data_IF_652275682891
#
_entry.id   IF_652275682891
#
_cell.length_a   1.000
_cell.length_b   1.000
_cell.length_c   1.000
_cell.angle_alpha   90.00
_cell.angle_beta   90.00
_cell.angle_gamma   90.00
#
_symmetry.space_group_name_H-M   'P 1'
#
loop_
_entity.id
_entity.type
_entity.pdbx_description
1 polymer ?
#
# COMPACT_ATOMS: atom_id res chain seq x y z
N UNK A 1 -14.08 17.24 -82.93
CA UNK A 1 -14.35 18.45 -82.46
C UNK A 1 -14.60 18.18 -80.94
N UNK A 2 -13.72 18.57 -79.89
CA UNK A 2 -14.29 19.21 -78.64
C UNK A 2 -14.98 17.88 -77.65
N UNK A 3 -14.23 17.81 -76.69
CA UNK A 3 -13.89 17.77 -75.17
C UNK A 3 -14.90 18.05 -74.36
N UNK A 4 -15.04 17.15 -73.59
CA UNK A 4 -15.19 17.61 -71.75
C UNK A 4 -15.07 16.25 -71.19
N UNK A 5 -14.16 16.86 -70.77
CA UNK A 5 -13.45 16.06 -69.37
C UNK A 5 -13.34 16.70 -67.83
N UNK A 6 -14.82 16.01 -67.26
CA UNK A 6 -15.07 16.65 -66.25
C UNK A 6 -14.81 15.93 -64.90
N UNK A 7 -13.52 16.51 -64.96
CA UNK A 7 -12.81 16.18 -63.31
C UNK A 7 -13.23 16.83 -62.19
N UNK A 8 -13.90 15.79 -61.43
CA UNK A 8 -14.85 15.54 -60.27
C UNK A 8 -13.30 15.76 -59.31
N UNK A 9 -12.87 16.80 -58.76
CA UNK A 9 -11.50 16.90 -57.36
C UNK A 9 -13.01 16.13 -56.54
N UNK A 10 -13.01 15.85 -55.53
CA UNK A 10 -13.04 15.42 -54.35
C UNK A 10 -12.26 16.05 -53.09
N UNK A 11 -12.58 17.48 -53.30
CA UNK A 11 -11.69 18.16 -51.91
C UNK A 11 -12.52 17.84 -50.44
N UNK A 12 -11.74 16.82 -50.08
CA UNK A 12 -12.08 16.24 -49.04
C UNK A 12 -11.36 16.87 -48.08
N UNK A 13 -11.36 17.86 -47.81
CA UNK A 13 -11.27 18.87 -46.99
C UNK A 13 -11.38 18.73 -45.16
N UNK A 14 -10.95 17.48 -44.51
CA UNK A 14 -10.61 17.08 -43.57
C UNK A 14 -10.37 18.70 -42.30
N UNK A 15 -11.27 19.42 -42.18
CA UNK A 15 -10.41 20.20 -41.08
C UNK A 15 -10.70 20.17 -40.19
N UNK A 16 -9.76 19.32 -39.45
CA UNK A 16 -10.14 18.71 -38.10
C UNK A 16 -9.08 19.73 -36.60
N UNK A 17 -10.12 20.19 -36.92
CA UNK A 17 -10.26 21.59 -35.84
C UNK A 17 -9.63 20.76 -34.15
N UNK A 18 -8.34 20.35 -34.27
CA UNK A 18 -8.05 19.93 -32.87
C UNK A 18 -8.16 20.99 -31.66
N UNK A 19 -9.85 21.08 -31.30
CA UNK A 19 -9.91 21.95 -30.22
C UNK A 19 -8.99 21.65 -29.16
N UNK A 20 -7.61 22.11 -28.91
CA UNK A 20 -7.59 21.96 -27.68
C UNK A 20 -7.58 22.85 -26.34
N UNK A 21 -9.22 22.16 -26.41
CA UNK A 21 -9.74 22.86 -24.78
C UNK A 21 -8.48 22.71 -24.03
N UNK A 22 -8.16 23.46 -23.81
CA UNK A 22 -7.30 23.69 -22.57
C UNK A 22 -7.97 23.46 -20.96
N UNK A 23 -8.03 21.90 -21.16
CA UNK A 23 -8.90 21.56 -19.63
C UNK A 23 -8.00 22.11 -18.87
N UNK A 24 -8.97 23.08 -18.37
CA UNK A 24 -8.24 23.47 -16.93
C UNK A 24 -7.85 22.62 -15.97
N UNK A 25 -6.54 22.45 -16.09
CA UNK A 25 -5.98 21.04 -15.24
C UNK A 25 -6.64 20.72 -13.88
N UNK A 26 -7.77 19.88 -13.79
CA UNK A 26 -8.22 20.00 -12.61
C UNK A 26 -7.27 19.56 -11.57
N UNK A 27 -7.75 19.80 -10.21
CA UNK A 27 -6.81 19.89 -9.67
C UNK A 27 -6.66 17.90 -9.22
N UNK A 28 -5.38 17.72 -9.00
CA UNK A 28 -4.92 15.94 -9.45
C UNK A 28 -4.99 15.90 -8.05
N UNK A 29 -4.57 14.42 -7.73
CA UNK A 29 -4.43 13.81 -6.51
C UNK A 29 -2.93 13.18 -6.48
N UNK A 30 -2.12 13.82 -5.75
CA UNK A 30 -1.01 14.13 -4.99
C UNK A 30 -0.63 12.60 -4.40
N UNK A 31 -0.03 11.91 -4.73
CA UNK A 31 0.29 10.39 -3.78
C UNK A 31 1.79 11.14 -2.91
N UNK A 32 1.61 10.62 -1.85
CA UNK A 32 2.59 10.71 -0.61
C UNK A 32 3.29 9.37 -0.74
N UNK A 33 2.35 8.29 -1.20
CA UNK A 33 2.65 6.77 -1.07
C UNK A 33 1.63 6.01 -2.02
N UNK A 34 2.09 5.16 -2.21
CA UNK A 34 1.36 4.34 -3.33
C UNK A 34 2.41 2.85 -3.52
N UNK A 35 1.17 1.54 -3.28
CA UNK A 35 2.04 0.52 -3.38
C UNK A 35 2.68 -0.22 -4.67
N UNK A 36 1.27 0.48 -5.38
CA UNK A 36 1.69 -0.13 -7.09
C UNK A 36 2.59 0.71 -7.63
N UNK A 37 3.37 1.89 -7.33
CA UNK A 37 4.56 2.10 -8.14
C UNK A 37 5.05 3.74 -7.88
N UNK A 38 5.01 3.56 -5.96
CA UNK A 38 5.95 4.90 -5.50
C UNK A 38 5.22 6.06 -5.89
N UNK A 39 5.81 7.23 -5.26
CA UNK A 39 5.42 8.75 -5.75
C UNK A 39 6.71 8.89 -5.94
N UNK A 40 6.55 10.19 -7.31
CA UNK A 40 7.35 10.48 -8.18
C UNK A 40 7.53 11.69 -7.11
N UNK A 41 8.81 12.28 -6.50
CA UNK A 41 8.84 13.45 -6.73
C UNK A 41 8.63 13.48 -4.56
N UNK A 42 8.80 12.32 -4.34
CA UNK A 42 8.71 11.92 -2.85
C UNK A 42 9.70 10.95 -2.16
N UNK A 43 10.60 11.79 -1.27
CA UNK A 43 11.18 10.80 -0.92
C UNK A 43 10.76 11.03 0.99
N UNK A 44 11.38 9.48 1.68
CA UNK A 44 10.32 8.84 2.64
C UNK A 44 11.75 8.98 3.44
N UNK A 45 11.45 9.40 5.11
CA UNK A 45 12.73 9.18 5.90
C UNK A 45 11.60 8.89 7.39
N UNK A 46 12.57 8.72 7.94
CA UNK A 46 12.23 8.37 9.87
C UNK A 46 11.92 9.85 10.69
N UNK A 47 10.67 9.66 11.30
CA UNK A 47 10.45 10.98 12.30
C UNK A 47 10.85 10.84 13.62
N UNK A 48 11.65 11.35 14.18
CA UNK A 48 12.44 10.83 15.26
C UNK A 48 12.58 9.31 15.29
N UNK A 49 12.29 8.71 16.46
CA UNK A 49 12.57 7.16 16.76
C UNK A 49 11.82 6.35 15.79
N UNK A 50 10.92 6.85 14.77
CA UNK A 50 9.99 6.02 13.96
C UNK A 50 10.74 5.61 12.96
N UNK A 51 10.11 4.49 12.15
CA UNK A 51 10.43 4.12 10.76
C UNK A 51 9.65 3.15 9.92
N UNK A 52 10.53 3.22 8.65
CA UNK A 52 9.73 2.35 7.75
C UNK A 52 10.65 1.66 6.88
N UNK A 53 9.83 0.58 5.95
CA UNK A 53 10.58 -0.63 4.75
C UNK A 53 9.18 -0.56 3.89
N UNK A 54 9.73 -0.92 2.75
CA UNK A 54 9.01 -1.76 2.19
C UNK A 54 8.95 -3.30 2.63
N UNK A 55 7.36 -3.74 2.66
CA UNK A 55 7.02 -4.88 2.98
C UNK A 55 6.47 -5.68 1.14
N UNK A 56 7.52 -6.74 1.46
CA UNK A 56 7.30 -8.06 0.53
C UNK A 56 6.16 -9.02 0.87
N UNK A 57 5.76 -9.07 1.89
CA UNK A 57 4.99 -10.34 2.16
C UNK A 57 3.56 -9.82 2.44
N UNK A 58 3.14 -8.47 2.53
CA UNK A 58 1.98 -7.74 2.69
C UNK A 58 1.40 -7.26 1.69
N UNK A 59 0.01 -7.76 0.92
CA UNK A 59 -0.16 -7.36 0.06
C UNK A 59 -0.67 -8.66 -1.21
N UNK A 60 -1.33 -7.88 -2.27
CA UNK A 60 -1.38 -8.79 -3.55
C UNK A 60 -0.21 -8.80 -4.30
N UNK A 61 0.03 -9.57 -5.62
CA UNK A 61 1.24 -9.93 -6.37
C UNK A 61 1.74 -8.57 -7.12
N UNK A 62 3.39 -7.98 -6.38
CA UNK A 62 3.52 -6.74 -7.49
C UNK A 62 3.34 -5.14 -6.20
N UNK A 63 2.33 -5.47 -5.00
CA UNK A 63 2.15 -4.11 -4.48
C UNK A 63 3.22 -4.63 -3.69
N UNK A 64 3.39 -3.12 -3.18
CA UNK A 64 4.86 -2.82 -2.01
C UNK A 64 4.45 -1.92 -1.18
N UNK A 65 3.64 -2.72 -0.11
CA UNK A 65 3.45 -1.23 0.90
C UNK A 65 3.86 -1.47 2.09
N UNK A 66 4.26 -0.09 2.17
CA UNK A 66 4.90 0.46 3.44
C UNK A 66 4.70 0.11 4.94
N UNK A 67 5.46 -0.89 5.32
CA UNK A 67 5.60 -0.85 6.94
C UNK A 67 6.13 0.04 7.92
N UNK A 68 5.32 0.46 8.90
CA UNK A 68 5.54 2.03 9.17
C UNK A 68 5.48 1.29 10.69
N UNK A 69 6.66 1.77 11.56
CA UNK A 69 6.73 1.68 12.60
C UNK A 69 6.70 3.33 13.69
N UNK A 70 5.34 3.49 14.43
CA UNK A 70 5.46 5.09 15.40
C UNK A 70 5.67 4.06 16.40
N UNK A 71 5.82 5.36 17.39
CA UNK A 71 6.06 4.92 18.88
C UNK A 71 5.34 6.21 19.88
N UNK A 72 5.33 7.37 19.04
CA UNK A 72 4.39 8.31 19.39
C UNK A 72 3.87 9.59 18.78
N UNK A 73 3.56 10.38 19.18
CA UNK A 73 3.23 11.68 18.54
C UNK A 73 4.24 12.41 17.96
N UNK A 74 5.90 12.04 18.45
CA UNK A 74 6.88 12.79 18.37
C UNK A 74 7.40 11.60 17.43
N UNK A 75 7.49 10.63 16.66
CA UNK A 75 7.93 9.55 16.59
C UNK A 75 7.11 8.49 15.17
N UNK A 76 7.52 8.74 13.68
CA UNK A 76 7.07 8.13 13.13
C UNK A 76 7.59 8.56 11.76
N UNK A 77 6.65 8.77 10.31
CA UNK A 77 7.72 9.25 9.26
C UNK A 77 7.23 10.20 8.78
N UNK A 78 8.07 10.55 7.83
CA UNK A 78 7.84 11.68 6.87
C UNK A 78 8.14 11.20 5.54
N UNK A 79 6.93 12.11 5.02
CA UNK A 79 7.32 12.30 3.33
C UNK A 79 7.72 13.75 2.73
N UNK A 80 9.04 13.97 2.44
CA UNK A 80 9.62 15.15 1.82
C UNK A 80 9.30 15.21 0.49
N UNK A 81 8.59 16.30 -0.42
CA UNK A 81 8.02 16.42 -1.51
C UNK A 81 8.91 17.95 -1.85
N UNK A 82 9.02 17.42 -3.77
CA UNK A 82 9.97 17.74 -4.14
C UNK A 82 9.52 17.70 -5.97
N UNK A 83 8.80 18.65 -6.63
CA UNK A 83 8.22 20.00 -5.87
C UNK A 83 7.83 20.28 -4.81
N UNK A 84 7.22 21.53 -3.86
CA UNK A 84 6.14 21.61 -2.71
C UNK A 84 4.95 21.47 -3.38
N UNK A 85 4.30 21.02 -2.73
CA UNK A 85 2.50 20.73 -3.29
C UNK A 85 1.52 22.24 -3.05
N UNK A 86 0.93 22.73 -3.78
CA UNK A 86 0.13 23.73 -3.34
C UNK A 86 -0.95 23.13 -2.69
N UNK A 87 -1.59 23.37 -1.43
CA UNK A 87 -2.46 23.31 -0.85
C UNK A 87 -4.08 24.19 -1.38
N UNK A 88 -3.38 24.99 -2.01
CA UNK A 88 -5.38 25.83 -1.86
C UNK A 88 -6.50 25.18 -2.83
N UNK A 89 -5.81 24.89 -3.86
CA UNK A 89 -6.78 23.49 -4.75
C UNK A 89 -7.70 22.62 -3.74
N UNK A 90 -7.45 22.03 -2.66
CA UNK A 90 -7.70 21.42 -1.67
C UNK A 90 -8.25 21.94 -0.60
N UNK A 91 -8.19 23.18 0.10
CA UNK A 91 -8.67 23.75 1.26
C UNK A 91 -10.00 23.60 1.19
N UNK A 92 -10.56 23.44 -0.22
CA UNK A 92 -12.65 23.63 -0.13
C UNK A 92 -12.80 22.15 0.32
N UNK A 93 -12.30 21.35 -0.44
CA UNK A 93 -12.93 20.04 -1.17
C UNK A 93 -11.77 18.64 -1.26
N UNK A 94 -10.83 19.16 -0.55
CA UNK A 94 -9.73 18.17 -0.31
C UNK A 94 -10.12 17.48 0.53
N UNK A 95 -8.64 16.22 0.78
CA UNK A 95 -8.82 15.17 1.35
C UNK A 95 -7.62 14.37 1.57
N UNK A 96 -6.98 14.09 2.85
CA UNK A 96 -6.05 13.32 3.12
C UNK A 96 -6.88 12.08 3.17
N UNK A 97 -6.38 10.71 2.35
CA UNK A 97 -6.79 9.51 1.78
C UNK A 97 -5.56 8.36 2.21
N UNK A 98 -5.60 7.54 3.32
CA UNK A 98 -5.48 6.87 3.90
C UNK A 98 -5.80 5.06 3.46
N UNK A 99 -5.24 4.56 2.37
CA UNK A 99 -5.26 3.23 2.97
C UNK A 99 -4.60 2.59 3.90
N UNK A 100 -4.84 1.86 4.63
CA UNK A 100 -4.25 1.30 6.46
C UNK A 100 -4.35 0.08 6.47
N UNK A 101 -3.47 -1.20 6.79
CA UNK A 101 -3.75 -2.17 7.15
C UNK A 101 -3.29 -2.37 8.47
N UNK A 102 -3.53 -3.05 9.80
CA UNK A 102 -2.65 -3.50 10.92
C UNK A 102 -2.45 -4.94 10.96
N UNK A 103 -2.16 -5.00 11.98
CA UNK A 103 -1.66 -6.52 12.03
C UNK A 103 -2.39 -7.12 12.46
N UNK A 104 -2.36 -8.36 12.18
CA UNK A 104 -3.69 -9.50 12.41
C UNK A 104 -3.57 -10.28 13.97
N UNK A 105 -4.72 -10.30 14.13
CA UNK A 105 -4.78 -11.12 15.52
C UNK A 105 -5.23 -12.57 15.20
N UNK A 106 -4.24 -13.39 14.61
CA UNK A 106 -3.60 -14.81 14.52
C UNK A 106 -2.83 -15.74 15.11
N UNK A 107 -2.99 -16.46 16.24
CA UNK A 107 -1.79 -17.41 16.74
C UNK A 107 -0.83 -16.65 15.36
N UNK A 108 0.36 -16.64 15.35
CA UNK A 108 1.86 -16.51 14.68
C UNK A 108 1.62 -17.99 13.87
N UNK A 109 1.99 -18.01 12.89
CA UNK A 109 2.02 -19.30 12.00
C UNK A 109 2.75 -20.32 11.93
N UNK A 110 3.86 -19.53 13.32
CA UNK A 110 4.71 -20.67 13.60
C UNK A 110 5.06 -21.13 15.26
N UNK A 111 4.05 -20.69 15.95
CA UNK A 111 3.81 -21.72 17.27
C UNK A 111 2.89 -22.73 17.17
N UNK A 112 3.12 -23.30 15.92
CA UNK A 112 2.68 -25.19 15.98
C UNK A 112 3.67 -25.86 16.79
N UNK A 113 3.34 -25.94 18.11
CA UNK A 113 4.08 -26.34 19.25
C UNK A 113 4.25 -27.59 18.65
N UNK A 114 5.85 -28.28 18.78
CA UNK A 114 6.16 -29.51 19.06
C UNK A 114 4.72 -30.16 19.91
N UNK A 115 3.94 -30.43 19.51
CA UNK A 115 3.22 -31.61 20.20
C UNK A 115 4.08 -32.90 19.75
N UNK A 116 5.23 -33.20 20.21
CA UNK A 116 5.25 -33.49 21.34
C UNK A 116 4.68 -35.09 21.19
N UNK A 117 4.78 -35.76 20.25
CA UNK A 117 4.70 -37.11 19.77
C UNK A 117 5.06 -38.30 20.94
N UNK A 118 4.17 -38.09 22.06
CA UNK A 118 4.07 -38.73 23.09
C UNK A 118 4.79 -39.87 23.16
N UNK A 119 5.77 -40.63 22.97
CA UNK A 119 6.18 -42.29 22.34
C UNK A 119 5.81 -42.32 23.86
N UNK A 120 4.94 -43.32 23.44
CA UNK A 120 3.91 -44.49 24.27
C UNK A 120 4.74 -45.35 25.10
N UNK A 121 4.54 -44.43 26.30
CA UNK A 121 4.79 -45.29 27.57
C UNK A 121 4.47 -46.56 27.14
N UNK A 122 5.40 -47.28 26.86
CA UNK A 122 5.39 -48.92 26.90
C UNK A 122 5.82 -48.93 28.83
N UNK A 123 4.81 -50.18 29.05
CA UNK A 123 5.51 -50.43 30.57
C UNK A 123 7.20 -50.80 31.29
N UNK A 124 7.69 -49.84 31.46
CA UNK A 124 8.87 -50.09 32.30
C UNK A 124 8.50 -49.76 33.24
N UNK A 125 8.44 -50.53 34.63
CA UNK A 125 8.63 -51.01 35.94
C UNK A 125 9.73 -50.35 36.75
N UNK A 126 9.59 -49.52 37.60
CA UNK A 126 10.03 -48.50 38.19
C UNK A 126 11.20 -49.53 39.17
N UNK A 127 12.76 -49.71 38.89
CA UNK A 127 13.81 -50.35 39.74
C UNK A 127 13.59 -49.96 41.42
N UNK A 128 13.21 -50.83 42.16
CA UNK A 128 13.13 -50.49 43.71
C UNK A 128 14.32 -50.09 43.98
N UNK A 129 14.65 -48.85 44.90
CA UNK A 129 16.26 -48.07 45.45
C UNK A 129 16.91 -47.16 44.66
N UNK A 130 16.42 -46.08 45.57
CA UNK A 130 17.29 -44.86 45.06
C UNK A 130 17.24 -43.84 46.25
N UNK A 131 17.70 -43.69 47.24
CA UNK A 131 17.79 -42.64 47.97
C UNK A 131 17.96 -41.14 47.62
N UNK A 132 16.44 -40.41 47.97
CA UNK A 132 16.79 -38.68 47.75
C UNK A 132 17.60 -37.91 48.54
N UNK A 133 18.78 -37.58 48.29
CA UNK A 133 19.10 -36.32 49.12
C UNK A 133 18.58 -34.98 49.35
N UNK A 134 18.42 -34.92 50.73
CA UNK A 134 17.92 -33.02 51.01
C UNK A 134 18.70 -32.03 50.53
N UNK A 135 18.56 -31.71 49.45
CA UNK A 135 18.81 -30.17 49.31
C UNK A 135 18.66 -29.16 50.22
N UNK A 136 19.22 -28.60 51.00
CA UNK A 136 19.37 -27.76 52.10
C UNK A 136 19.45 -26.36 51.91
N UNK A 137 18.61 -25.48 52.08
CA UNK A 137 18.05 -24.10 51.70
C UNK A 137 19.29 -23.29 52.42
N UNK A 138 19.85 -22.15 51.82
CA UNK A 138 20.90 -21.44 52.16
C UNK A 138 19.76 -19.77 51.98
N UNK A 139 19.65 -18.84 53.56
CA UNK A 139 19.23 -17.56 53.39
C UNK A 139 20.30 -16.61 52.90
N UNK A 140 19.34 -15.61 52.35
CA UNK A 140 19.80 -14.85 52.27
C UNK A 140 20.09 -13.59 53.04
N UNK A 141 21.43 -13.13 53.89
CA UNK A 141 21.07 -12.25 54.95
C UNK A 141 21.20 -10.36 54.45
N UNK A 142 19.68 -9.70 54.80
CA UNK A 142 20.62 -8.22 54.90
C UNK A 142 20.05 -7.59 53.68
N UNK A 143 18.82 -6.85 54.00
CA UNK A 143 18.17 -5.44 53.42
C UNK A 143 17.21 -5.00 54.64
N UNK A 144 18.21 -4.10 55.27
CA UNK A 144 16.65 -3.68 56.32
C UNK A 144 15.86 -2.59 55.50
N UNK A 145 14.74 -2.58 56.24
CA UNK A 145 13.43 -2.20 55.40
C UNK A 145 12.90 -0.36 56.08
N UNK A 146 12.21 0.06 55.35
CA UNK A 146 11.35 0.93 55.47
C UNK A 146 10.29 1.40 55.81
N UNK A 147 9.19 1.26 56.53
CA UNK A 147 7.89 1.21 56.10
C UNK A 147 7.80 2.99 56.68
N UNK A 148 6.84 3.53 55.35
CA UNK A 148 5.92 4.57 56.43
C UNK A 148 5.10 5.27 55.10
N UNK A 149 4.03 4.35 54.64
CA UNK A 149 3.09 5.31 54.77
C UNK A 149 2.73 6.55 54.79
N UNK A 150 1.95 7.41 53.67
CA UNK A 150 1.04 8.24 53.35
C UNK A 150 0.53 8.14 52.40
N UNK A 151 -0.99 8.51 52.09
CA UNK A 151 -1.76 8.84 51.15
C UNK A 151 -2.09 9.72 50.43
N UNK A 152 -2.73 10.10 49.21
CA UNK A 152 -2.48 10.92 48.13
C UNK A 152 -2.81 12.24 48.14
N UNK A 153 -1.89 12.71 46.90
CA UNK A 153 -2.45 14.17 46.73
C UNK A 153 -2.84 14.17 45.24
N UNK A 154 -3.77 14.29 45.00
CA UNK A 154 -4.65 14.94 43.59
C UNK A 154 -3.89 15.91 43.48
N UNK A 155 -3.19 16.08 42.01
CA UNK A 155 -2.74 17.26 41.32
C UNK A 155 -3.42 17.00 40.32
N UNK A 156 -4.44 18.12 40.09
CA UNK A 156 -5.06 19.10 38.77
C UNK A 156 -4.30 19.58 38.19
N UNK A 157 -3.65 18.86 36.98
CA UNK A 157 -2.86 19.82 36.05
C UNK A 157 -3.81 20.75 35.64
N UNK A 158 -3.99 21.70 35.53
CA UNK A 158 -4.14 23.03 34.63
C UNK A 158 -3.38 22.93 33.26
N UNK A 159 -3.81 22.37 32.14
CA UNK A 159 -3.25 22.11 30.83
C UNK A 159 -3.94 23.92 29.91
N UNK A 160 -3.02 25.02 30.31
CA UNK A 160 -3.48 26.45 29.98
C UNK A 160 -1.77 27.13 29.48
N UNK A 161 -1.72 26.77 28.26
CA UNK A 161 -0.95 27.61 27.51
C UNK A 161 0.65 27.28 27.72
N UNK A 162 0.60 26.26 26.58
CA UNK A 162 2.14 26.47 25.52
C UNK A 162 2.16 26.52 24.21
N UNK A 163 2.40 28.05 23.83
CA UNK A 163 2.41 28.45 22.76
C UNK A 163 3.64 27.89 22.03
N UNK A 164 3.96 27.48 20.77
CA UNK A 164 5.04 26.70 20.25
C UNK A 164 6.23 27.40 19.74
N UNK A 165 6.94 27.35 20.52
CA UNK A 165 8.37 27.84 20.09
C UNK A 165 9.07 26.83 18.92
N UNK A 166 8.33 27.55 18.32
CA UNK A 166 9.13 27.10 16.34
C UNK A 166 9.98 27.97 16.33
N UNK A 167 11.28 27.59 16.77
CA UNK A 167 12.82 28.59 16.01
C UNK A 167 13.63 27.44 15.74
N UNK A 168 14.49 27.36 15.22
CA UNK A 168 15.63 27.18 14.73
C UNK A 168 16.14 25.84 15.10
N UNK A 169 15.81 24.58 14.41
CA UNK A 169 16.77 23.39 13.86
C UNK A 169 17.98 23.71 12.76
N UNK A 170 19.03 23.73 13.14
CA UNK A 170 20.07 24.27 12.33
C UNK A 170 20.27 23.18 11.36
N UNK A 171 20.62 22.91 10.23
CA UNK A 171 20.93 21.83 9.63
C UNK A 171 22.24 20.85 10.08
N UNK A 172 22.70 19.90 10.18
CA UNK A 172 23.54 19.34 10.49
C UNK A 172 24.55 19.32 9.51
N UNK A 173 25.71 19.46 9.89
CA UNK A 173 26.94 19.52 9.04
C UNK A 173 27.32 18.27 8.28
N UNK A 174 27.92 18.64 6.81
CA UNK A 174 28.35 17.35 6.12
C UNK A 174 29.77 16.67 6.20
N UNK A 175 29.52 15.47 7.05
CA UNK A 175 30.83 14.79 6.96
C UNK A 175 31.03 13.65 7.88
N UNK A 176 31.42 12.27 7.44
CA UNK A 176 31.45 11.59 8.09
C UNK A 176 31.29 10.20 7.41
N UNK A 177 31.79 9.16 6.59
CA UNK A 177 31.34 7.92 6.33
C UNK A 177 32.55 7.21 7.38
N UNK A 178 31.80 5.95 7.93
CA UNK A 178 32.90 4.90 8.65
C UNK A 178 32.66 3.51 8.13
N UNK A 179 33.59 3.20 7.54
CA UNK A 179 34.26 1.48 6.66
C UNK A 179 34.03 0.71 8.07
N UNK A 180 33.63 -0.28 7.70
CA UNK A 180 33.50 -1.52 8.23
C UNK A 180 32.76 -2.55 8.56
N UNK A 181 32.31 -3.53 7.77
CA UNK A 181 33.27 -4.84 7.53
C UNK A 181 33.38 -5.80 8.37
N UNK A 182 32.24 -6.47 7.85
CA UNK A 182 31.46 -7.41 9.04
C UNK A 182 31.45 -8.88 8.13
N UNK A 183 32.41 -9.44 8.97
CA UNK A 183 32.57 -11.03 7.93
C UNK A 183 31.51 -12.39 7.94
N UNK A 184 31.48 -12.80 7.14
CA UNK A 184 30.44 -14.01 6.91
C UNK A 184 31.18 -15.11 7.80
N UNK A 185 30.41 -15.87 8.31
CA UNK A 185 30.69 -17.54 9.14
C UNK A 185 30.50 -18.39 7.80
N UNK A 186 32.07 -19.29 7.83
CA UNK A 186 32.30 -20.36 6.77
C UNK A 186 31.27 -21.11 6.71
N UNK A 187 31.52 -22.17 5.32
CA UNK A 187 30.78 -22.92 4.40
C UNK A 187 30.69 -24.37 5.74
N UNK A 188 29.60 -25.27 5.03
CA UNK A 188 29.12 -26.42 5.19
C UNK A 188 28.52 -27.43 4.10
N UNK A 189 29.28 -27.69 3.35
CA UNK A 189 28.75 -28.53 2.09
C UNK A 189 28.38 -30.28 2.93
N UNK A 190 27.38 -30.72 2.94
CA UNK A 190 27.21 -31.87 2.59
C UNK A 190 25.80 -32.31 1.91
N UNK A 191 25.97 -33.53 0.82
CA UNK A 191 24.99 -33.74 -0.35
C UNK A 191 24.34 -34.54 -0.11
N UNK A 192 23.29 -35.19 -1.03
CA UNK A 192 21.92 -35.49 -0.90
C UNK A 192 22.16 -37.45 -0.90
N UNK A 193 21.44 -38.28 0.19
CA UNK A 193 20.34 -38.83 -0.58
C UNK A 193 18.85 -39.00 -0.12
N UNK A 194 17.78 -39.14 -0.88
CA UNK A 194 17.66 -40.32 -1.62
C UNK A 194 16.32 -41.41 -0.83
N UNK A 195 15.08 -41.15 -1.77
CA UNK A 195 14.08 -42.32 -1.30
C UNK A 195 13.29 -41.33 -0.05
N UNK A 196 11.48 -40.91 -0.60
CA UNK A 196 10.84 -41.93 -1.16
C UNK A 196 9.99 -42.53 -0.29
N UNK A 197 8.74 -42.04 0.32
CA UNK A 197 7.44 -42.59 1.12
C UNK A 197 6.54 -41.48 0.50
N UNK A 198 5.53 -42.12 0.14
CA UNK A 198 4.30 -42.36 1.13
C UNK A 198 3.29 -41.68 1.02
N UNK A 199 2.17 -41.55 0.43
CA UNK A 199 1.17 -41.17 0.47
C UNK A 199 0.18 -41.40 1.86
N UNK A 200 -0.28 -40.53 2.55
CA UNK A 200 -1.75 -41.00 3.48
C UNK A 200 -2.54 -40.92 2.46
N UNK A 201 -3.18 -41.80 2.94
CA UNK A 201 -4.79 -42.59 2.46
C UNK A 201 -5.76 -40.79 2.49
N UNK A 202 -6.63 -40.86 2.10
CA UNK A 202 -8.18 -39.75 1.71
C UNK A 202 -8.53 -40.02 2.97
N UNK A 203 -8.64 -38.77 3.91
CA UNK A 203 -9.68 -38.81 4.45
C UNK A 203 -10.28 -36.76 4.22
N UNK A 204 -11.94 -37.35 3.58
CA UNK A 204 -12.65 -36.05 3.34
C UNK A 204 -12.78 -35.31 4.32
N UNK A 205 -11.92 -33.75 4.08
CA UNK A 205 -12.35 -32.49 4.65
C UNK A 205 -13.58 -32.34 3.71
N UNK A 206 -14.73 -32.51 4.34
CA UNK A 206 -15.93 -31.87 3.57
C UNK A 206 -15.92 -30.38 3.17
N UNK A 207 -16.26 -30.45 1.79
CA UNK A 207 -16.35 -29.15 1.24
C UNK A 207 -17.68 -28.68 1.66
N UNK A 208 -17.98 -28.04 2.76
CA UNK A 208 -19.03 -27.06 2.78
C UNK A 208 -19.00 -25.67 2.17
N UNK A 209 -20.32 -25.42 1.74
CA UNK A 209 -20.88 -24.81 0.49
C UNK A 209 -20.15 -22.92 1.11
N UNK A 210 -18.47 -22.77 0.82
CA UNK A 210 -18.03 -21.25 0.37
C UNK A 210 -18.69 -20.16 1.56
N UNK A 211 -18.51 -20.71 2.63
CA UNK A 211 -18.25 -19.51 3.57
C UNK A 211 -16.81 -18.42 3.30
N UNK A 212 -17.10 -17.59 2.69
CA UNK A 212 -15.74 -16.99 2.21
C UNK A 212 -14.87 -16.47 3.54
N UNK A 213 -13.71 -17.07 3.11
CA UNK A 213 -12.38 -16.21 3.89
C UNK A 213 -12.41 -14.91 4.49
N UNK A 214 -13.39 -14.25 5.51
CA UNK A 214 -13.24 -12.98 5.19
C UNK A 214 -11.40 -12.85 5.85
N UNK A 215 -11.38 -10.97 5.48
CA UNK A 215 -10.00 -11.02 5.84
C UNK A 215 -10.06 -11.52 7.37
N UNK A 216 -8.50 -11.98 7.75
CA UNK A 216 -8.23 -12.34 9.02
C UNK A 216 -8.68 -11.01 10.00
N UNK A 217 -8.99 -11.43 11.46
CA UNK A 217 -9.08 -10.14 12.26
C UNK A 217 -8.11 -9.61 12.33
N UNK A 218 -7.88 -8.19 12.84
CA UNK A 218 -6.79 -7.16 12.96
C UNK A 218 -6.85 -6.69 14.41
N UNK A 219 -5.76 -6.67 15.05
CA UNK A 219 -5.44 -5.47 16.51
C UNK A 219 -4.54 -4.61 16.09
N UNK A 220 -4.91 -3.73 17.09
CA UNK A 220 -3.66 -2.37 17.09
C UNK A 220 -3.98 -1.52 18.47
N UNK A 221 -3.00 -1.26 18.97
CA UNK A 221 -2.82 0.23 19.96
C UNK A 221 -3.31 1.04 19.96
N UNK A 222 -3.27 1.56 17.95
CA UNK A 222 -3.38 3.10 17.89
C UNK A 222 -4.50 2.69 18.19
N UNK A 223 -4.68 4.33 18.48
CA UNK A 223 -6.37 5.05 18.70
C UNK A 223 -6.53 6.32 17.68
N UNK A 224 -5.66 6.61 17.72
CA UNK A 224 -5.31 8.20 16.62
C UNK A 224 -3.89 7.96 15.57
N UNK A 225 -4.08 8.12 14.25
CA UNK A 225 -2.90 8.93 13.78
C UNK A 225 -3.03 10.49 13.60
N UNK A 226 -2.08 10.84 13.37
CA UNK A 226 -2.11 12.39 13.39
C UNK A 226 -1.13 12.52 12.07
N UNK A 227 -1.41 13.51 11.59
CA UNK A 227 -0.83 13.98 10.26
C UNK A 227 0.00 15.52 10.32
N UNK A 228 1.08 15.59 10.11
CA UNK A 228 1.52 16.90 10.29
C UNK A 228 2.07 17.48 9.37
N UNK A 229 1.58 18.21 8.22
CA UNK A 229 1.85 19.21 7.28
C UNK A 229 2.93 20.51 7.12
N UNK A 230 3.99 20.03 7.54
CA UNK A 230 5.01 21.15 6.95
C UNK A 230 5.09 22.20 5.93
N UNK A 231 4.34 23.27 6.40
CA UNK A 231 4.53 24.29 4.75
C UNK A 231 6.15 25.22 4.58
N UNK A 232 5.49 25.74 3.93
CA UNK A 232 6.36 27.00 3.60
C UNK A 232 6.39 28.18 4.70
N UNK A 233 5.50 28.41 5.02
CA UNK A 233 5.46 28.93 6.64
C UNK A 233 4.32 27.99 7.36
N UNK A 234 4.93 27.98 8.50
CA UNK A 234 4.29 27.11 9.74
C UNK A 234 3.96 25.82 9.29
N UNK A 235 3.02 25.38 9.89
CA UNK A 235 2.31 24.09 10.29
C UNK A 235 0.88 24.00 9.75
N UNK A 236 0.33 22.69 9.72
CA UNK A 236 -1.39 22.07 9.98
C UNK A 236 -1.04 21.47 9.95
N UNK A 237 -2.24 20.83 11.28
CA UNK A 237 -2.02 19.37 12.17
C UNK A 237 -3.45 18.85 11.64
N UNK A 238 -3.72 17.48 11.63
CA UNK A 238 -5.00 17.03 11.73
C UNK A 238 -4.88 15.47 12.30
N UNK A 239 -6.09 15.14 12.54
CA UNK A 239 -6.26 13.70 13.29
C UNK A 239 -7.30 12.79 12.67
N UNK A 240 -6.94 11.16 12.41
CA UNK A 240 -7.83 10.45 12.55
C UNK A 240 -7.85 9.31 13.62
N UNK A 241 -9.17 9.62 14.13
CA UNK A 241 -9.28 7.99 14.99
C UNK A 241 -9.48 6.99 14.42
N UNK A 242 -8.61 6.17 14.96
CA UNK A 242 -8.68 4.78 14.66
C UNK A 242 -9.42 3.80 15.24
N UNK A 243 -10.82 3.28 14.80
CA UNK A 243 -11.95 2.57 15.54
C UNK A 243 -12.41 1.15 14.20
N UNK A 244 -11.57 0.37 14.60
CA UNK A 244 -11.19 -1.02 13.99
C UNK A 244 -13.33 -1.68 13.76
N UNK A 245 -13.84 -1.62 14.97
CA UNK A 245 -15.53 -2.16 14.63
C UNK A 245 -16.03 -1.12 13.93
N UNK A 246 -15.93 0.49 13.58
CA UNK A 246 -16.42 1.14 12.91
C UNK A 246 -15.64 0.77 11.40
N UNK A 247 -14.90 0.67 11.01
CA UNK A 247 -14.51 0.96 9.79
C UNK A 247 -13.75 -0.35 9.52
N UNK A 248 -14.97 -1.34 8.86
CA UNK A 248 -14.32 -2.69 8.17
C UNK A 248 -13.33 -2.72 7.14
N UNK A 249 -12.38 -3.97 7.53
CA UNK A 249 -11.39 -4.01 6.37
C UNK A 249 -12.16 -4.50 5.27
N UNK A 250 -11.51 -4.75 4.20
CA UNK A 250 -11.82 -4.91 2.80
C UNK A 250 -11.35 -6.35 2.68
N UNK A 251 -11.52 -7.37 2.01
CA UNK A 251 -11.43 -8.91 1.47
C UNK A 251 -9.90 -9.05 1.82
N UNK A 252 -9.04 -8.12 1.55
CA UNK A 252 -7.58 -8.36 1.87
C UNK A 252 -7.08 -7.68 3.16
N UNK A 253 -7.80 -7.30 3.77
CA UNK A 253 -7.57 -6.72 5.26
C UNK A 253 -7.17 -4.94 5.05
N UNK A 254 -7.31 -4.22 4.18
CA UNK A 254 -6.87 -2.93 3.76
C UNK A 254 -8.31 -2.24 4.52
N UNK A 255 -8.20 -1.04 4.93
CA UNK A 255 -8.69 -0.18 5.82
C UNK A 255 -8.80 1.32 5.19
N UNK A 256 -9.90 1.69 4.80
CA UNK A 256 -9.57 3.43 4.21
C UNK A 256 -10.46 4.30 5.19
N UNK A 257 -9.20 5.54 5.26
CA UNK A 257 -9.77 6.44 6.26
C UNK A 257 -9.47 7.42 5.28
N UNK A 258 -10.63 8.85 5.96
CA UNK A 258 -9.77 10.37 5.57
C UNK A 258 -10.20 11.25 6.25
N UNK A 259 -9.43 12.02 5.89
CA UNK A 259 -8.87 13.07 6.77
C UNK A 259 -9.58 14.89 5.91
N UNK A 260 -10.50 15.72 6.12
CA UNK A 260 -10.90 16.72 5.14
C UNK A 260 -9.63 17.55 5.55
N UNK A 261 -9.55 18.52 4.42
CA UNK A 261 -8.49 19.55 4.23
C UNK A 261 -9.00 20.56 5.51
N UNK A 262 -9.82 20.59 5.26
CA UNK A 262 -10.54 21.66 6.02
C UNK A 262 -10.63 21.56 7.36
N UNK A 263 -10.29 20.53 7.94
CA UNK A 263 -10.05 20.19 9.24
C UNK A 263 -8.91 20.04 9.81
N UNK A 264 -7.90 20.80 8.82
CA UNK A 264 -6.75 20.84 9.51
C UNK A 264 -6.46 22.11 10.40
N UNK A 265 -6.03 22.32 11.70
CA UNK A 265 -5.33 23.33 12.22
C UNK A 265 -4.02 24.24 12.06
N UNK A 266 -4.31 24.91 11.24
CA UNK A 266 -3.04 25.53 10.43
C UNK A 266 -2.48 26.53 12.08
N UNK A 267 -1.27 26.73 11.76
CA UNK A 267 -0.69 27.76 12.85
C UNK A 267 -1.04 29.68 12.44
N UNK A 268 -1.33 30.11 12.79
CA UNK A 268 -0.87 31.74 12.36
C UNK A 268 0.23 31.97 11.18
N UNK A 269 -0.44 32.65 9.97
CA UNK A 269 0.05 32.90 8.79
C UNK A 269 0.59 31.73 8.46
N UNK A 270 -0.16 30.67 8.07
CA UNK A 270 0.81 29.28 7.81
C UNK A 270 0.61 29.51 5.75
N UNK A 271 1.80 29.01 5.55
CA UNK A 271 1.71 29.27 3.77
C UNK A 271 1.31 28.09 3.16
N UNK A 272 0.94 28.00 2.02
CA UNK A 272 0.60 27.10 1.06
C UNK A 272 0.89 25.90 0.15
N UNK A 273 1.97 25.99 0.38
CA UNK A 273 3.19 24.87 -0.19
C UNK A 273 3.63 23.77 0.99
N UNK A 274 2.80 22.56 0.57
CA UNK A 274 3.24 21.33 1.56
C UNK A 274 4.79 21.11 0.94
N UNK A 275 5.71 20.94 1.78
CA UNK A 275 7.17 20.57 1.51
C UNK A 275 7.52 19.48 2.67
N UNK A 276 6.79 18.86 3.31
CA UNK A 276 6.47 17.54 4.53
C UNK A 276 5.36 17.37 4.54
N UNK A 277 5.16 15.60 4.66
CA UNK A 277 3.64 15.19 5.49
C UNK A 277 4.84 14.40 6.38
N UNK A 278 3.97 14.38 7.61
CA UNK A 278 4.71 13.45 8.91
C UNK A 278 3.45 12.59 9.30
N UNK A 279 3.58 11.89 9.39
CA UNK A 279 2.58 10.49 10.44
C UNK A 279 3.17 9.85 11.46
N UNK A 280 2.31 10.15 12.29
CA UNK A 280 2.43 9.35 13.70
C UNK A 280 1.27 9.48 14.50
N UNK A 281 1.57 8.41 15.38
CA UNK A 281 0.54 7.77 16.11
C UNK A 281 0.44 7.99 18.21
N UNK A 282 -0.94 8.08 18.18
CA UNK A 282 -1.11 7.60 19.94
C UNK A 282 -0.15 6.47 21.01
N UNK A 283 0.15 5.63 20.39
CA UNK A 283 1.18 4.40 21.28
C UNK A 283 1.47 3.75 19.72
N UNK A 284 2.71 2.93 20.22
CA UNK A 284 4.04 2.33 19.43
C UNK A 284 3.32 0.95 19.00
N UNK A 285 3.30 1.11 17.67
CA UNK A 285 2.61 -0.45 16.95
C UNK A 285 3.03 -0.38 15.60
N UNK A 286 2.66 -1.61 14.96
CA UNK A 286 3.19 -1.36 13.32
C UNK A 286 2.00 -1.59 12.47
N UNK A 287 1.84 -0.48 11.29
CA UNK A 287 0.69 -0.79 10.41
C UNK A 287 1.22 -0.48 9.00
N UNK A 288 1.05 -0.94 7.84
CA UNK A 288 0.89 -1.16 6.68
C UNK A 288 -0.09 0.38 5.82
N UNK A 289 0.79 1.06 5.29
CA UNK A 289 0.26 2.49 4.27
C UNK A 289 0.13 1.78 3.07
N UNK A 290 -0.82 1.14 2.34
CA UNK A 290 -1.00 0.61 0.68
C UNK A 290 -0.81 2.35 -0.14
N UNK A 291 -1.59 3.13 0.61
CA UNK A 291 -1.61 4.47 -0.19
C UNK A 291 -2.07 5.35 0.84
N UNK A 292 -1.22 6.60 0.54
CA UNK A 292 -1.72 8.00 0.83
C UNK A 292 -1.31 9.05 0.24
N UNK A 293 -2.73 9.44 -0.20
CA UNK A 293 -2.87 10.79 -1.09
C UNK A 293 -3.56 11.91 -0.27
N UNK A 294 -3.27 13.15 -1.03
CA UNK A 294 -3.53 14.41 -1.20
C UNK A 294 -4.84 14.47 -2.13
N UNK A 295 -6.30 14.13 -2.36
CA UNK A 295 -7.22 14.10 -3.38
C UNK A 295 -8.06 15.06 -3.44
N UNK A 296 -8.62 15.84 -4.39
CA UNK A 296 -10.22 16.96 -4.42
C UNK A 296 -10.97 15.81 -4.18
N UNK A 297 -12.04 16.29 -3.65
CA UNK A 297 -13.38 15.88 -3.62
C UNK A 297 -13.90 16.42 -5.00
N UNK A 298 -13.96 15.65 -6.01
CA UNK A 298 -14.29 15.66 -7.41
C UNK A 298 -15.75 14.46 -7.61
N UNK A 299 -16.86 15.51 -7.63
CA UNK A 299 -18.51 14.62 -7.34
C UNK A 299 -18.54 13.58 -8.26
N UNK A 300 -17.74 13.22 -9.60
CA UNK A 300 -17.31 12.58 -10.69
C UNK A 300 -16.23 11.75 -10.48
N UNK A 301 -15.96 10.33 -10.29
CA UNK A 301 -14.92 9.49 -10.70
C UNK A 301 -14.33 9.98 -12.24
N UNK A 302 -12.77 9.99 -12.03
CA UNK A 302 -12.39 9.64 -13.83
C UNK A 302 -11.18 8.99 -13.56
N UNK A 303 -10.70 7.98 -14.85
CA UNK A 303 -10.11 7.65 -15.12
C UNK A 303 -9.11 7.45 -16.46
N UNK A 304 -7.60 7.91 -16.35
CA UNK A 304 -6.60 7.08 -17.75
C UNK A 304 -6.06 6.35 -17.81
N UNK A 305 -5.03 6.35 -18.67
CA UNK A 305 -4.06 5.14 -18.95
C UNK A 305 -3.25 5.72 -19.44
N UNK A 306 -1.75 5.40 -18.88
CA UNK A 306 -0.95 5.95 -19.41
C UNK A 306 0.26 4.61 -19.46
N UNK A 307 1.74 5.32 -19.98
CA UNK A 307 2.69 4.31 -19.32
C UNK A 307 3.38 4.93 -18.24
N UNK A 308 4.06 4.04 -17.31
CA UNK A 308 4.83 4.93 -16.18
C UNK A 308 5.72 6.11 -16.29
N UNK A 309 6.21 6.11 -17.72
CA UNK A 309 7.13 7.31 -18.79
C UNK A 309 6.66 8.74 -18.36
N UNK A 310 5.08 8.06 -18.67
CA UNK A 310 4.08 9.29 -19.42
C UNK A 310 4.04 10.15 -18.07
N UNK A 311 3.53 11.35 -18.03
CA UNK A 311 3.39 12.27 -17.08
C UNK A 311 1.61 12.05 -16.30
N UNK A 312 1.90 11.77 -15.07
CA UNK A 312 0.88 11.29 -14.35
C UNK A 312 -0.59 12.11 -14.57
N UNK A 313 -1.54 11.96 -15.11
CA UNK A 313 -3.00 12.84 -15.59
C UNK A 313 -3.00 12.59 -17.27
N UNK A 314 -2.01 12.10 -17.86
CA UNK A 314 -1.84 12.27 -19.93
C UNK A 314 -3.29 10.99 -19.73
N UNK A 315 -4.14 11.29 -20.22
CA UNK A 315 -5.10 10.51 -21.03
C UNK A 315 -4.21 9.70 -22.75
N UNK A 316 -3.44 9.01 -22.86
CA UNK A 316 -2.75 8.25 -24.31
C UNK A 316 -4.24 7.66 -25.01
N UNK A 317 -4.41 7.83 -26.09
CA UNK A 317 -5.53 7.58 -27.14
C UNK A 317 -5.05 6.24 -27.69
N UNK A 318 -3.67 6.75 -27.92
CA UNK A 318 -3.04 5.17 -28.73
C UNK A 318 -1.39 5.40 -28.30
N UNK A 319 -0.79 4.18 -28.15
CA UNK A 319 0.73 3.94 -27.95
C UNK A 319 1.20 3.07 -29.28
N UNK A 320 2.20 3.07 -29.84
CA UNK A 320 2.98 2.27 -30.01
C UNK A 320 3.98 1.07 -29.22
N UNK A 321 4.36 -0.20 -29.50
CA UNK A 321 4.81 -1.05 -28.85
C UNK A 321 5.44 -1.85 -29.82
N UNK A 322 7.10 -2.74 -28.98
CA UNK A 322 7.38 -3.78 -29.51
C UNK A 322 6.39 -4.98 -28.97
N UNK A 323 6.76 -5.72 -29.49
CA UNK A 323 6.45 -7.21 -28.99
C UNK A 323 7.24 -7.89 -27.53
N UNK A 324 6.29 -7.92 -26.92
CA UNK A 324 7.03 -8.14 -25.55
C UNK A 324 6.03 -7.22 -24.00
N UNK A 325 6.36 -7.43 -22.98
CA UNK A 325 5.89 -6.89 -21.54
C UNK A 325 5.87 -5.60 -21.78
N UNK A 326 4.57 -5.12 -21.59
CA UNK A 326 4.23 -3.52 -21.38
C UNK A 326 3.62 -3.38 -20.50
N UNK A 327 4.21 -2.30 -19.25
CA UNK A 327 2.97 -1.79 -17.96
C UNK A 327 2.40 -0.59 -18.50
N UNK A 328 1.19 -0.28 -17.96
CA UNK A 328 0.42 0.32 -17.87
C UNK A 328 0.04 0.71 -16.79
N UNK A 329 -0.29 2.20 -16.25
CA UNK A 329 -0.99 2.78 -15.09
C UNK A 329 -2.40 3.54 -15.53
N UNK A 330 -3.06 3.29 -14.35
CA UNK A 330 -4.24 3.45 -14.79
C UNK A 330 -4.02 5.06 -13.49
N UNK A 331 -4.12 6.13 -13.52
CA UNK A 331 -4.43 7.52 -12.81
C UNK A 331 -5.75 7.49 -12.42
N UNK A 332 -6.24 7.13 -11.56
CA UNK A 332 -7.76 7.33 -10.83
C UNK A 332 -7.99 8.56 -10.30
N UNK A 333 -9.27 9.08 -10.10
CA UNK A 333 -9.41 10.38 -9.56
C UNK A 333 -10.89 10.62 -8.87
N UNK A 334 -10.68 9.89 -7.61
CA UNK A 334 -11.96 8.92 -7.20
C UNK A 334 -12.71 10.08 -5.84
N UNK A 335 -11.66 11.15 -5.64
CA UNK A 335 -12.21 11.52 -4.47
C UNK A 335 -12.06 10.68 -2.97
N UNK A 336 -13.48 10.79 -2.63
CA UNK A 336 -13.49 10.25 -1.15
C UNK A 336 -13.86 8.71 -1.70
N UNK A 337 -13.95 8.34 -2.81
CA UNK A 337 -14.40 6.79 -3.17
C UNK A 337 -13.25 6.13 -3.20
N UNK A 338 -13.19 4.48 -2.69
CA UNK A 338 -12.20 3.56 -3.20
C UNK A 338 -12.56 3.13 -4.15
N UNK A 339 -11.55 3.51 -5.17
CA UNK A 339 -11.91 2.90 -6.28
C UNK A 339 -11.20 0.92 -6.28
N UNK A 340 -12.01 0.11 -7.18
CA UNK A 340 -11.68 -0.91 -7.50
C UNK A 340 -11.42 -0.71 -8.58
N UNK A 341 -10.13 -1.25 -9.30
CA UNK A 341 -9.24 -0.89 -10.67
C UNK A 341 -9.74 -2.37 -11.02
N UNK A 342 -9.84 -2.29 -12.36
CA UNK A 342 -10.29 -3.63 -13.16
C UNK A 342 -9.65 -3.32 -14.68
N UNK A 343 -8.52 -4.06 -15.23
CA UNK A 343 -7.85 -4.19 -16.64
C UNK A 343 -8.39 -5.50 -17.39
N UNK A 344 -8.61 -4.79 -18.67
CA UNK A 344 -8.96 -6.08 -19.67
C UNK A 344 -7.88 -5.52 -20.78
N UNK A 345 -6.93 -6.15 -21.19
CA UNK A 345 -5.83 -6.27 -22.57
C UNK A 345 -6.39 -6.57 -23.18
N UNK A 346 -7.91 -7.32 -24.01
CA UNK A 346 -7.76 -7.72 -24.91
C UNK A 346 -9.40 -7.32 -25.07
N UNK A 347 -10.04 -5.81 -24.93
CA UNK A 347 -11.43 -5.77 -25.16
C UNK A 347 -12.20 -5.60 -26.24
N UNK A 348 -11.49 -5.87 -27.43
CA UNK A 348 -12.26 -6.33 -28.61
C UNK A 348 -12.14 -7.96 -28.99
N UNK A 349 -11.79 -9.02 -28.24
CA UNK A 349 -11.79 -9.93 -28.53
C UNK A 349 -12.71 -10.74 -27.73
N UNK A 350 -13.99 -10.02 -27.57
CA UNK A 350 -14.75 -10.62 -25.65
C UNK A 350 -15.26 -12.31 -26.12
N UNK A 351 -14.89 -12.35 -27.33
CA UNK A 351 -15.30 -14.49 -27.32
C UNK A 351 -14.50 -14.66 -28.23
N UNK A 352 -13.23 -14.55 -28.51
CA UNK A 352 -12.39 -15.75 -28.75
C UNK A 352 -11.19 -16.32 -27.64
N UNK A 353 -11.02 -16.88 -27.33
CA UNK A 353 -9.99 -16.73 -26.33
C UNK A 353 -8.56 -16.24 -26.85
N UNK A 354 -7.46 -15.43 -26.49
CA UNK A 354 -6.13 -14.73 -26.68
C UNK A 354 -5.46 -16.06 -26.77
N UNK A 355 -4.48 -16.41 -27.85
CA UNK A 355 -3.12 -16.95 -27.54
C UNK A 355 -2.63 -16.49 -26.14
N UNK A 356 -1.99 -17.73 -25.30
CA UNK A 356 -1.94 -17.51 -23.75
C UNK A 356 -0.98 -16.42 -23.69
N UNK A 357 -1.26 -15.50 -22.97
CA UNK A 357 -0.73 -14.38 -22.32
C UNK A 357 -0.04 -15.28 -20.67
N UNK A 358 1.47 -15.17 -20.79
CA UNK A 358 1.69 -15.49 -19.71
C UNK A 358 1.99 -14.25 -18.82
N UNK A 359 1.06 -14.06 -17.74
CA UNK A 359 1.08 -13.23 -16.80
C UNK A 359 2.24 -13.78 -15.59
N UNK A 360 3.43 -12.75 -15.27
CA UNK A 360 3.63 -13.22 -13.96
C UNK A 360 3.41 -12.46 -13.42
N UNK A 361 2.22 -12.97 -12.52
CA UNK A 361 1.94 -13.00 -11.07
C UNK A 361 2.86 -13.80 -10.12
N UNK A 362 3.36 -13.73 -9.06
CA UNK A 362 4.50 -14.42 -8.44
C UNK A 362 4.29 -15.48 -7.67
N UNK A 363 3.53 -16.38 -8.61
CA UNK A 363 3.24 -18.08 -8.01
C UNK A 363 3.31 -18.83 -9.65
N UNK A 364 3.92 -19.56 -9.81
CA UNK A 364 4.41 -20.49 -10.90
C UNK A 364 3.00 -21.68 -10.63
N UNK A 365 2.00 -22.07 -9.80
CA UNK A 365 1.59 -23.38 -9.82
C UNK A 365 -0.01 -23.44 -10.22
N UNK A 366 -0.22 -22.29 -11.02
CA UNK A 366 -1.73 -22.32 -12.03
C UNK A 366 -1.42 -21.57 -13.26
N UNK A 367 -1.35 -22.43 -14.27
CA UNK A 367 -1.84 -21.48 -15.26
C UNK A 367 -2.86 -20.93 -15.70
N UNK A 368 -3.50 -19.73 -15.80
CA UNK A 368 -5.03 -19.25 -15.77
C UNK A 368 -5.21 -19.74 -17.49
N UNK A 369 -6.38 -20.64 -16.80
CA UNK A 369 -7.48 -21.07 -18.64
C UNK A 369 -7.16 -20.06 -19.75
N UNK A 370 -6.81 -20.86 -20.60
CA UNK A 370 -6.82 -19.70 -22.08
C UNK A 370 -8.03 -18.97 -22.19
N UNK A 371 -8.29 -17.45 -22.53
CA UNK A 371 -9.73 -16.90 -22.22
C UNK A 371 -9.62 -16.39 -21.10
N UNK A 372 -9.47 -16.60 -20.25
CA UNK A 372 -9.30 -15.89 -18.60
C UNK A 372 -9.17 -14.77 -18.95
N UNK A 373 -9.79 -13.37 -18.60
CA UNK A 373 -9.85 -12.28 -17.99
C UNK A 373 -8.43 -11.81 -17.18
N UNK A 374 -7.91 -11.10 -18.21
CA UNK A 374 -6.43 -10.67 -17.24
C UNK A 374 -6.72 -9.55 -16.48
N UNK A 375 -7.93 -10.07 -15.55
CA UNK A 375 -8.18 -8.60 -14.65
C UNK A 375 -7.00 -8.89 -13.80
N UNK A 376 -5.87 -8.28 -13.70
CA UNK A 376 -5.09 -7.35 -13.20
C UNK A 376 -6.13 -6.51 -12.20
N UNK A 377 -5.93 -6.42 -11.08
CA UNK A 377 -6.16 -5.54 -9.84
C UNK A 377 -4.99 -4.44 -9.36
N UNK A 378 -5.34 -3.24 -9.32
CA UNK A 378 -4.51 -2.18 -8.84
C UNK A 378 -4.33 -1.18 -10.11
N UNK A 379 -3.30 -0.23 -9.38
CA UNK A 379 -3.31 1.17 -10.32
C UNK A 379 -2.31 0.82 -11.59
N UNK A 380 -1.62 -0.61 -11.56
CA UNK A 380 -0.65 -0.93 -12.92
C UNK A 380 -1.37 -2.02 -13.48
N UNK A 381 -1.41 -2.69 -14.54
CA UNK A 381 -1.50 -3.78 -15.56
C UNK A 381 -0.33 -3.73 -16.39
N UNK A 382 0.22 -5.16 -16.32
CA UNK A 382 1.56 -5.31 -17.28
C UNK A 382 0.84 -6.67 -17.86
N UNK A 383 1.43 -6.38 -19.20
CA UNK A 383 0.76 -7.40 -20.28
C UNK A 383 1.85 -7.89 -21.60
N UNK A 384 2.18 -8.79 -21.66
CA UNK A 384 2.94 -9.40 -22.73
C UNK A 384 2.04 -9.42 -23.95
N UNK A 385 2.95 -9.01 -24.92
CA UNK A 385 2.00 -8.60 -26.10
C UNK A 385 2.93 -9.78 -26.97
N UNK A 386 2.33 -10.40 -27.79
CA UNK A 386 2.73 -11.47 -28.61
C UNK A 386 3.42 -10.96 -29.78
N UNK A 387 3.96 -11.50 -30.14
CA UNK A 387 5.11 -11.07 -31.20
C UNK A 387 4.18 -11.10 -33.08
N UNK A 388 3.30 -10.85 -33.05
CA UNK A 388 2.60 -10.31 -34.33
C UNK A 388 2.07 -8.92 -34.23
N UNK A 389 2.16 -8.96 -35.68
CA UNK A 389 1.46 -7.33 -35.51
C UNK A 389 -0.04 -6.96 -35.53
N UNK A 390 -0.69 -6.76 -33.79
CA UNK A 390 -1.56 -6.31 -33.80
C UNK A 390 -2.38 -5.47 -33.25
N UNK A 391 -3.11 -4.65 -32.85
CA UNK A 391 -3.77 -3.76 -32.72
C UNK A 391 -5.06 -4.48 -31.61
N UNK A 392 -4.26 -4.05 -30.01
CA UNK A 392 -4.95 -4.32 -29.01
C UNK A 392 -6.18 -3.06 -28.42
N UNK A 393 -7.32 -3.10 -27.73
CA UNK A 393 -7.31 -2.38 -26.88
C UNK A 393 -7.89 -2.78 -25.82
N UNK A 394 -6.85 -2.00 -24.77
CA UNK A 394 -7.08 -1.95 -23.85
C UNK A 394 -7.90 -1.31 -22.74
N UNK A 395 -8.76 -1.51 -21.82
CA UNK A 395 -9.89 -0.92 -21.01
C UNK A 395 -9.68 -0.90 -19.79
N UNK A 396 -9.69 -0.38 -19.00
CA UNK A 396 -9.25 -0.35 -17.34
C UNK A 396 -11.31 0.54 -16.76
N UNK A 397 -11.69 -0.26 -16.37
CA UNK A 397 -13.18 -0.43 -15.78
C UNK A 397 -12.92 0.30 -14.08
N UNK A 398 -13.07 1.20 -13.86
CA UNK A 398 -13.30 2.23 -12.18
C UNK A 398 -14.58 2.21 -11.57
N UNK A 399 -14.61 1.38 -10.40
CA UNK A 399 -15.55 0.94 -9.89
C UNK A 399 -15.81 1.57 -8.67
N UNK A 400 -16.44 2.44 -8.12
CA UNK A 400 -16.33 2.48 -6.57
C UNK A 400 -17.02 1.28 -5.77
N UNK A 401 -16.22 0.97 -5.01
CA UNK A 401 -16.48 -0.25 -3.71
C UNK A 401 -17.67 -0.54 -3.29
N UNK A 402 -17.65 0.92 -2.79
CA UNK A 402 -19.04 1.54 -1.93
C UNK A 402 -20.41 0.89 -3.01
N UNK A 403 -20.41 1.35 -4.10
CA UNK A 403 -21.52 1.43 -5.39
C UNK A 403 -21.97 2.09 -5.38
N UNK A 404 -21.35 3.93 -4.79
CA UNK A 404 -22.48 4.77 -4.54
C UNK A 404 -21.95 5.51 -5.49
N UNK A 405 -20.63 5.32 -6.55
CA UNK A 405 -20.36 6.24 -7.62
C UNK A 405 -20.52 5.48 -8.88
N UNK A 406 -20.64 6.04 -10.17
CA UNK A 406 -21.42 5.32 -11.04
C UNK A 406 -19.61 5.01 -11.75
N UNK A 407 -19.61 3.77 -12.14
CA UNK A 407 -18.63 3.26 -12.72
C UNK A 407 -18.23 3.81 -14.04
N UNK A 408 -16.45 4.06 -14.21
CA UNK A 408 -15.68 5.08 -15.26
C UNK A 408 -15.02 4.21 -15.91
N UNK A 409 -15.17 4.13 -17.49
CA UNK A 409 -14.24 3.63 -18.43
C UNK A 409 -13.03 4.49 -19.17
N UNK A 410 -12.15 3.57 -19.27
CA UNK A 410 -10.97 4.66 -20.16
C UNK A 410 -10.26 3.30 -20.97
N UNK A 411 -10.29 3.82 -22.50
CA UNK A 411 -9.43 2.79 -23.44
C UNK A 411 -8.14 3.18 -23.86
N UNK A 412 -7.43 2.46 -24.04
CA UNK A 412 -6.00 2.27 -25.01
C UNK A 412 -5.96 1.86 -26.01
N UNK A 413 -5.47 2.58 -27.27
CA UNK A 413 -5.04 1.30 -28.27
C UNK A 413 -4.07 1.14 -28.06
N UNK A 414 -3.12 -0.01 -28.25
CA UNK A 414 -1.85 -0.49 -28.46
C UNK A 414 -1.64 -1.21 -29.81
N UNK A 415 -0.70 -0.41 -30.57
CA UNK A 415 -0.10 -1.11 -31.83
C UNK A 415 0.89 -1.43 -31.83
N UNK A 416 1.06 -2.91 -31.81
CA UNK A 416 2.41 -3.61 -31.44
C UNK A 416 2.84 -3.70 -33.11
N UNK A 417 4.14 -3.79 -32.87
CA UNK A 417 5.02 -3.70 -34.53
C UNK A 417 6.25 -4.18 -34.18
N UNK A 418 6.50 -5.21 -35.43
CA UNK A 418 7.51 -5.69 -34.98
C UNK A 418 8.88 -5.27 -35.62
#
# INVERSE_FOLDING_TARGET
MKLFRLSFYFLAGLLLTVSSRGWAQGVRSVYFWNSAGGSPGVTRGAWGNGSSSEAKDVGGPGDRPLEVITRSFHEGIRFDVNPPVPLAPYQATGLLRLRVRFRETGPAPGAGGDLGGGFGAGNEQPPPGGEVPPFGGRPRPGQPGSADLISPRLMTRTYSQVAPRLAQFEAPPPGGAPGGGFGGPPGGGFGPPGGGFGGPPGGGFGGGPGEGFGAAPQDTEIKRLQFTFMLDKGAGVGDIDINLDKNKADEEGWRFYTLPIKNLHLTPDAGTMIQRLVVTSDAQDTFYIGDLALVAETGDMSVSIRRPTDPVGTQVAEITAKPGPITLVADVEAGTANPIIQWNFDADNAGAPPAQATVTIGDPTLAPPPGQRVDAHGAQGKFDYPNEEQNYRVEVTVRDRSGKKKPVKASLLVKVRA
#
